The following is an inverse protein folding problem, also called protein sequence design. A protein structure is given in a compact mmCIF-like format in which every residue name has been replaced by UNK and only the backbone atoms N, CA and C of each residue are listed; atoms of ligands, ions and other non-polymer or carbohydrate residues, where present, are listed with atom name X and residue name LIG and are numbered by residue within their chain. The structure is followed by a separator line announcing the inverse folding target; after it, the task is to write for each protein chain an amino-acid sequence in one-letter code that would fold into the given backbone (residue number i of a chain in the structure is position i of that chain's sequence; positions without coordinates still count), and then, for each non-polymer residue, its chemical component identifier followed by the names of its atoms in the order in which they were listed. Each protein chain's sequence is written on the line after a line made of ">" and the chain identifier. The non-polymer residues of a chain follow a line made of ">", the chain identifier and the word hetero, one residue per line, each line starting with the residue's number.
data_IF_997932084707
#
_entry.id   IF_997932084707
#
_cell.length_a   1.000
_cell.length_b   1.000
_cell.length_c   1.000
_cell.angle_alpha   90.00
_cell.angle_beta   90.00
_cell.angle_gamma   90.00
#
_symmetry.space_group_name_H-M   'P 1'
#
loop_
_entity.id
_entity.type
_entity.pdbx_description
1 polymer ?
#
# COMPACT_ATOMS: atom_id res chain seq x y z
N UNK A 1 4.35 -22.00 20.82
CA UNK A 1 4.77 -20.95 20.01
C UNK A 1 3.31 -19.83 20.08
N UNK A 2 3.29 -19.11 20.83
CA UNK A 2 2.86 -17.70 20.83
C UNK A 2 3.60 -16.51 20.81
N UNK A 3 2.99 -15.79 20.38
CA UNK A 3 3.78 -14.15 20.34
C UNK A 3 4.32 -13.94 18.66
N UNK A 4 3.37 -14.10 17.48
CA UNK A 4 3.13 -13.11 16.83
C UNK A 4 2.88 -11.96 17.10
N UNK A 5 3.15 -11.60 18.17
CA UNK A 5 2.78 -10.21 18.20
C UNK A 5 3.39 -9.19 17.72
N UNK A 6 2.37 -7.99 16.64
CA UNK A 6 2.50 -7.17 16.04
C UNK A 6 3.78 -6.33 16.37
N UNK A 7 5.19 -6.48 15.62
CA UNK A 7 6.07 -5.69 15.91
C UNK A 7 5.68 -4.09 15.42
N UNK A 8 4.77 -3.98 16.27
CA UNK A 8 4.17 -2.40 16.63
C UNK A 8 5.16 -1.91 17.48
N UNK A 9 6.35 -1.15 17.58
CA UNK A 9 7.13 -1.01 18.19
C UNK A 9 8.59 -0.16 17.84
N UNK A 10 9.69 0.58 18.31
CA UNK A 10 10.58 1.62 18.38
C UNK A 10 11.18 0.84 16.44
N UNK A 11 11.19 -0.33 15.79
CA UNK A 11 11.80 -0.37 14.91
C UNK A 11 10.96 -0.39 13.52
N UNK A 12 9.24 -0.06 13.68
CA UNK A 12 8.54 0.39 13.13
C UNK A 12 9.15 1.71 12.53
N UNK A 13 9.62 2.80 13.26
CA UNK A 13 9.94 4.09 12.88
C UNK A 13 10.64 3.58 12.05
N UNK A 14 11.82 3.01 11.79
CA UNK A 14 13.14 3.48 10.64
C UNK A 14 12.32 2.54 9.37
N UNK A 15 11.34 1.57 9.62
CA UNK A 15 10.36 1.69 8.34
C UNK A 15 10.02 2.78 7.47
N UNK A 16 8.89 3.12 8.42
CA UNK A 16 8.03 4.32 8.26
C UNK A 16 9.28 5.55 7.85
N UNK A 17 10.14 5.84 8.27
CA UNK A 17 10.87 7.13 7.70
C UNK A 17 11.82 5.92 6.22
N UNK A 18 11.72 5.29 5.97
CA UNK A 18 12.28 4.41 4.78
C UNK A 18 10.88 4.58 3.67
N UNK A 19 9.58 4.59 4.33
CA UNK A 19 8.66 3.93 3.51
C UNK A 19 8.69 5.58 2.90
N UNK A 20 8.64 6.97 3.56
CA UNK A 20 7.97 8.39 3.33
C UNK A 20 9.16 9.07 2.26
N UNK A 21 10.64 8.53 2.16
CA UNK A 21 11.23 9.12 1.63
C UNK A 21 11.09 8.21 0.17
N UNK A 22 10.50 7.00 0.26
CA UNK A 22 10.50 6.33 -1.18
C UNK A 22 9.28 7.28 -1.39
N UNK A 23 8.05 7.07 -1.02
CA UNK A 23 6.54 8.21 -1.55
C UNK A 23 7.02 9.36 -1.81
N UNK A 24 8.19 10.07 -1.20
CA UNK A 24 8.52 11.71 -1.60
C UNK A 24 9.31 10.93 -3.10
N UNK A 25 10.20 10.53 -2.99
CA UNK A 25 11.35 10.44 -4.25
C UNK A 25 10.60 9.61 -5.71
N UNK A 26 9.23 9.16 -5.91
CA UNK A 26 8.56 8.30 -6.64
C UNK A 26 7.65 9.27 -6.86
N UNK A 27 7.23 9.75 -6.29
CA UNK A 27 6.16 10.72 -6.11
C UNK A 27 4.31 10.35 -6.12
N UNK A 28 4.78 9.18 -4.94
CA UNK A 28 3.21 8.04 -4.84
C UNK A 28 2.87 8.43 -3.28
N UNK A 29 1.59 8.42 -3.18
CA UNK A 29 1.08 9.00 -1.83
C UNK A 29 -0.29 7.73 -1.35
N UNK A 30 -1.12 8.39 -0.69
CA UNK A 30 -2.54 7.42 -0.02
C UNK A 30 -3.56 7.06 -1.37
N UNK A 31 -4.01 6.29 -1.13
CA UNK A 31 -5.20 5.76 -2.26
C UNK A 31 -5.95 6.98 -2.37
N UNK A 32 -6.51 7.20 -3.15
CA UNK A 32 -7.84 8.32 -3.55
C UNK A 32 -8.90 7.99 -3.43
N UNK A 33 -9.94 8.37 -3.21
CA UNK A 33 -11.37 7.93 -3.42
C UNK A 33 -11.50 7.86 -4.79
N UNK A 34 -12.87 6.82 -5.06
CA UNK A 34 -12.60 6.22 -6.79
C UNK A 34 -13.53 7.77 -7.03
N UNK A 35 -13.00 8.41 -8.15
CA UNK A 35 -13.84 9.77 -9.03
C UNK A 35 -14.28 9.60 -10.60
N UNK A 36 -13.56 8.36 -10.92
CA UNK A 36 -14.15 7.98 -12.56
C UNK A 36 -15.61 7.92 -12.16
N UNK A 37 -16.88 8.22 -11.52
CA UNK A 37 -18.18 7.41 -11.51
C UNK A 37 -18.30 6.23 -11.06
N UNK A 38 -19.20 5.54 -12.28
CA UNK A 38 -19.21 4.25 -11.94
C UNK A 38 -18.34 3.14 -12.53
N UNK A 39 -17.66 2.49 -11.45
CA UNK A 39 -16.29 1.74 -12.29
C UNK A 39 -16.93 0.87 -12.72
N UNK A 40 -18.19 0.21 -13.74
CA UNK A 40 -18.67 -0.38 -14.43
C UNK A 40 -18.60 -0.09 -15.48
N UNK A 41 -19.20 1.47 -15.26
CA UNK A 41 -19.41 1.81 -17.13
C UNK A 41 -18.22 2.85 -17.47
N UNK A 42 -16.97 2.32 -17.37
CA UNK A 42 -15.74 3.31 -17.54
C UNK A 42 -15.50 2.10 -19.13
N UNK A 43 -15.70 2.81 -20.18
CA UNK A 43 -15.61 2.31 -21.66
C UNK A 43 -13.97 2.20 -21.75
N UNK A 44 -12.86 2.30 -20.85
CA UNK A 44 -11.98 1.62 -21.29
C UNK A 44 -11.61 0.11 -21.07
N UNK A 45 -12.79 0.04 -20.19
CA UNK A 45 -12.52 -1.85 -19.68
C UNK A 45 -13.57 -2.83 -20.87
N UNK A 46 -14.64 -2.17 -21.40
CA UNK A 46 -15.13 -2.91 -22.30
C UNK A 46 -14.78 -4.13 -23.16
N UNK A 47 -13.30 -4.31 -22.65
CA UNK A 47 -12.67 -5.38 -23.61
C UNK A 47 -12.36 -6.66 -23.23
N UNK A 48 -12.89 -7.05 -21.52
CA UNK A 48 -12.95 -8.01 -21.04
C UNK A 48 -13.82 -8.28 -20.29
N UNK A 49 -14.22 -9.92 -19.83
CA UNK A 49 -15.18 -10.50 -19.57
C UNK A 49 -15.07 -10.35 -18.09
N UNK A 50 -13.88 -10.29 -17.17
CA UNK A 50 -14.09 -10.02 -15.71
C UNK A 50 -13.25 -8.85 -15.73
N UNK A 51 -13.32 -8.56 -14.15
CA UNK A 51 -13.22 -7.19 -14.03
C UNK A 51 -12.34 -7.31 -12.51
N UNK A 52 -10.78 -7.00 -12.17
CA UNK A 52 -10.66 -7.24 -11.07
C UNK A 52 -10.30 -5.69 -10.11
N UNK A 53 -11.25 -5.45 -9.06
CA UNK A 53 -10.88 -4.37 -8.41
C UNK A 53 -10.26 -4.51 -7.18
N UNK A 54 -9.63 -3.74 -6.38
CA UNK A 54 -8.68 -3.37 -4.92
C UNK A 54 -9.11 -2.83 -4.60
N UNK A 55 -9.98 -3.25 -3.31
CA UNK A 55 -9.95 -1.99 -2.15
C UNK A 55 -9.15 -1.39 -1.08
N UNK A 56 -8.45 -0.26 -0.56
CA UNK A 56 -7.71 -0.23 0.56
C UNK A 56 -8.36 0.64 1.08
N UNK A 57 -8.53 0.08 2.55
CA UNK A 57 -9.15 0.35 3.54
C UNK A 57 -7.68 1.21 4.46
N UNK A 58 -8.91 2.64 5.17
CA UNK A 58 -8.01 3.19 5.94
C UNK A 58 -7.39 1.88 7.09
N UNK A 59 -6.13 2.56 8.11
CA UNK A 59 -5.98 2.15 9.24
C UNK A 59 -6.79 2.25 10.04
N UNK A 60 -6.96 1.26 11.08
CA UNK A 60 -8.00 1.30 12.41
C UNK A 60 -7.31 2.09 13.48
N UNK A 61 -8.07 2.56 14.33
CA UNK A 61 -7.65 2.91 15.15
C UNK A 61 -6.83 2.22 16.26
N UNK A 62 -7.06 1.28 16.46
CA UNK A 62 -6.43 -0.33 17.16
C UNK A 62 -5.01 -0.28 16.69
N UNK A 63 -4.71 -0.24 15.58
CA UNK A 63 -3.68 -0.34 14.63
C UNK A 63 -2.61 0.76 14.75
N UNK A 64 -3.29 2.16 15.18
CA UNK A 64 -2.63 3.37 14.96
C UNK A 64 -2.41 3.82 16.18
N UNK A 65 -3.21 3.21 17.41
CA UNK A 65 -2.52 2.59 18.69
C UNK A 65 -0.87 1.90 19.60
N UNK A 66 -1.06 0.69 18.09
CA UNK A 66 -0.12 -0.29 18.30
C UNK A 66 1.10 0.51 17.35
N UNK A 67 0.94 1.64 17.19
CA UNK A 67 2.26 1.76 16.16
C UNK A 67 2.57 1.36 14.84
N UNK A 68 1.63 0.48 14.35
CA UNK A 68 1.52 -0.14 12.86
C UNK A 68 1.84 0.90 11.82
N UNK A 69 2.04 0.56 10.91
CA UNK A 69 2.16 1.46 9.70
C UNK A 69 1.54 0.80 8.37
N UNK A 70 0.97 1.89 7.62
CA UNK A 70 0.45 1.75 6.70
C UNK A 70 2.09 1.44 5.43
N UNK A 71 1.62 0.31 5.11
CA UNK A 71 2.61 0.09 4.05
C UNK A 71 2.29 0.34 2.38
N UNK A 72 1.14 0.49 2.00
CA UNK A 72 0.30 0.49 0.98
C UNK A 72 0.45 2.00 0.20
N UNK A 73 1.08 2.06 -0.89
CA UNK A 73 0.84 3.25 -1.83
C UNK A 73 0.20 3.00 -2.84
N UNK A 74 -0.67 4.60 -3.22
CA UNK A 74 -1.06 4.61 -4.61
C UNK A 74 -0.16 5.31 -5.46
N UNK A 75 0.10 4.76 -7.08
CA UNK A 75 0.62 5.79 -7.85
C UNK A 75 -0.28 6.53 -8.46
N UNK A 76 0.22 7.67 -9.51
CA UNK A 76 -0.93 8.72 -10.17
C UNK A 76 -2.04 7.76 -10.89
N UNK A 77 -3.30 8.17 -10.87
CA UNK A 77 -4.66 7.40 -11.54
C UNK A 77 -5.14 6.27 -10.48
N UNK A 78 -6.28 5.43 -10.84
CA UNK A 78 -7.10 4.36 -10.32
C UNK A 78 -6.49 2.88 -10.51
N UNK A 79 -5.50 2.33 -10.74
CA UNK A 79 -5.31 1.38 -11.38
C UNK A 79 -4.13 0.81 -11.07
N UNK A 80 -2.96 1.29 -9.66
CA UNK A 80 -1.60 0.88 -9.39
C UNK A 80 -1.48 1.01 -8.40
N UNK A 81 -1.26 -0.05 -7.59
CA UNK A 81 -0.53 -0.41 -6.43
C UNK A 81 1.08 -0.54 -6.06
N UNK A 82 1.32 -0.04 -5.03
CA UNK A 82 2.76 0.10 -4.29
C UNK A 82 2.69 -1.03 -2.99
N UNK A 83 3.04 -2.11 -2.70
CA UNK A 83 3.28 -2.72 -1.37
C UNK A 83 4.63 -2.78 -0.93
N UNK A 84 4.77 -1.95 -0.20
CA UNK A 84 6.00 -1.98 0.68
C UNK A 84 6.90 -2.72 1.23
N UNK A 85 7.35 -3.99 1.04
CA UNK A 85 7.49 -5.13 2.18
C UNK A 85 8.43 -4.96 2.85
N UNK A 86 8.49 -4.29 4.56
CA UNK A 86 9.81 -4.69 4.93
C UNK A 86 10.61 -5.51 5.08
N UNK A 87 11.76 -5.74 4.77
CA UNK A 87 12.74 -6.46 5.18
C UNK A 87 13.66 -6.53 6.11
N UNK A 88 14.44 -7.67 6.49
CA UNK A 88 15.95 -7.18 7.50
C UNK A 88 16.77 -8.16 6.55
N UNK A 89 17.58 -7.51 6.05
CA UNK A 89 18.76 -8.14 5.19
C UNK A 89 19.16 -8.77 6.06
N UNK A 90 20.51 -10.19 6.03
CA UNK A 90 21.19 -10.74 6.32
C UNK A 90 22.70 -10.02 7.50
N UNK A 91 22.51 -9.38 7.43
CA UNK A 91 23.46 -8.32 7.87
C UNK A 91 22.77 -7.13 9.18
N UNK A 92 21.21 -7.56 9.22
CA UNK A 92 20.53 -6.69 9.99
C UNK A 92 20.08 -5.35 9.48
N UNK A 93 20.73 -5.00 7.86
CA UNK A 93 20.09 -3.70 7.94
C UNK A 93 18.51 -4.03 7.42
N UNK A 94 18.03 -2.69 7.63
CA UNK A 94 16.44 -2.90 7.27
C UNK A 94 16.35 -2.36 5.99
N UNK A 95 15.57 -2.90 5.33
CA UNK A 95 15.17 -2.21 3.93
C UNK A 95 13.50 -2.39 3.35
N UNK A 96 13.43 -1.80 2.57
CA UNK A 96 12.06 -1.83 2.22
C UNK A 96 11.86 -2.45 0.43
N UNK A 97 11.09 -3.25 0.42
CA UNK A 97 10.71 -3.48 -1.18
C UNK A 97 10.05 -3.27 -1.63
N UNK A 98 9.55 -2.75 -2.89
CA UNK A 98 8.09 -2.16 -3.43
C UNK A 98 8.13 -3.39 -4.15
N UNK A 99 7.14 -3.71 -3.94
CA UNK A 99 6.10 -4.47 -5.54
C UNK A 99 5.08 -3.66 -5.85
N UNK A 100 5.38 -3.58 -7.29
CA UNK A 100 3.56 -2.83 -8.03
C UNK A 100 3.00 -3.55 -8.97
N UNK A 101 1.73 -3.42 -8.66
CA UNK A 101 0.57 -4.37 -8.72
C UNK A 101 -0.30 -3.50 -9.75
N UNK A 102 -0.97 -4.09 -11.01
CA UNK A 102 -1.49 -3.20 -11.52
C UNK A 102 -3.07 -3.84 -11.75
N UNK A 103 -4.38 -3.18 -11.62
CA UNK A 103 -5.76 -3.63 -11.65
C UNK A 103 -6.41 -2.69 -12.78
N UNK A 104 -7.78 -3.43 -12.98
CA UNK A 104 -8.39 -2.73 -13.68
C UNK A 104 -9.41 -1.48 -12.57
N UNK A 105 -9.38 -1.51 -11.23
CA UNK A 105 -9.35 -0.36 -10.36
C UNK A 105 -8.77 -0.54 -9.07
N UNK A 106 -8.42 0.38 -8.27
CA UNK A 106 -7.46 0.44 -6.91
C UNK A 106 -8.41 1.80 -6.63
N UNK A 107 -8.87 1.59 -5.22
CA UNK A 107 -9.26 2.73 -4.41
C UNK A 107 -9.51 2.68 -3.00
#
# INVERSE_FOLDING_TARGET
>A
AKDAEGRGGIESVDFLKKIQVYREAHGIGEAQPWSSGNVWEDEAFTASSIRVCVRKRPMLKIEQQRHDFDVICAEAGQSNLVVMEPKTKVDLTKAIEAHRFTFDAFF
#
